data_IF_263043438295
#
_entry.id   IF_263043438295
#
_cell.length_a   1.000
_cell.length_b   1.000
_cell.length_c   1.000
_cell.angle_alpha   90.00
_cell.angle_beta   90.00
_cell.angle_gamma   90.00
#
_symmetry.space_group_name_H-M   'P 1'
#
loop_
_entity.id
_entity.type
_entity.pdbx_description
1 polymer ?
#
# COMPACT_ATOMS: atom_id res chain seq x y z
N UNK A 1 11.88 2.59 -14.69
CA UNK A 1 11.39 2.63 -13.12
C UNK A 1 12.44 2.78 -12.08
N UNK A 2 12.89 3.27 -11.35
CA UNK A 2 13.59 3.40 -10.45
C UNK A 2 13.80 2.73 -9.20
N UNK A 3 14.57 2.24 -8.40
CA UNK A 3 14.81 1.11 -7.60
C UNK A 3 14.43 1.70 -6.06
N UNK A 4 14.28 3.05 -6.30
CA UNK A 4 13.54 3.68 -5.22
C UNK A 4 12.12 3.56 -5.57
N UNK A 5 11.59 4.13 -6.56
CA UNK A 5 10.53 3.73 -6.43
C UNK A 5 9.52 1.99 -7.13
N UNK A 6 10.36 1.02 -7.05
CA UNK A 6 10.01 -0.16 -6.82
C UNK A 6 10.13 -0.44 -5.32
N UNK A 7 10.65 -0.01 -4.60
CA UNK A 7 11.29 -0.15 -3.01
C UNK A 7 10.05 0.67 -2.54
N UNK A 8 9.07 1.81 -2.77
CA UNK A 8 8.46 2.52 -2.43
C UNK A 8 6.80 1.56 -2.83
N UNK A 9 6.89 0.95 -3.92
CA UNK A 9 5.91 0.24 -4.54
C UNK A 9 5.87 -0.72 -3.59
N UNK A 10 6.36 -1.62 -3.05
CA UNK A 10 6.48 -2.63 -2.17
C UNK A 10 6.19 -2.16 -0.80
N UNK A 11 6.71 -1.40 -0.71
CA UNK A 11 6.42 -0.96 0.94
C UNK A 11 4.75 -0.78 1.32
N UNK A 12 4.52 0.46 0.03
CA UNK A 12 2.88 0.53 0.69
C UNK A 12 1.87 -0.03 0.22
N UNK A 13 2.64 -1.29 -0.64
CA UNK A 13 1.37 -2.48 -0.97
C UNK A 13 1.54 -3.30 0.24
N UNK A 14 2.81 -3.90 1.04
CA UNK A 14 2.93 -4.94 2.00
C UNK A 14 2.07 -4.06 3.47
N UNK A 15 2.43 -2.48 3.81
CA UNK A 15 1.85 -2.20 4.56
C UNK A 15 0.63 -1.33 4.25
N UNK A 16 0.63 -1.63 3.63
CA UNK A 16 -1.19 -1.11 2.92
C UNK A 16 -2.54 -2.73 3.04
N UNK A 17 -1.58 -3.41 2.56
CA UNK A 17 -2.37 -4.79 2.65
C UNK A 17 -2.06 -5.60 3.34
N UNK A 18 -1.15 -5.71 4.41
CA UNK A 18 -1.51 -6.81 5.19
C UNK A 18 -1.63 -6.08 6.98
N UNK A 19 -1.54 -4.55 7.11
CA UNK A 19 -2.08 -3.73 7.63
C UNK A 19 -3.81 -3.24 7.51
N UNK A 20 -3.97 -2.91 9.04
CA UNK A 20 -5.34 -1.73 8.94
C UNK A 20 -4.32 -0.58 9.83
N UNK A 21 -4.00 0.20 9.17
CA UNK A 21 -3.38 1.45 9.73
C UNK A 21 -3.41 2.63 9.30
N UNK A 22 -3.84 3.97 10.40
CA UNK A 22 -3.43 4.94 9.36
C UNK A 22 -2.03 5.44 9.08
N UNK A 23 -1.87 6.52 8.10
CA UNK A 23 -0.74 6.67 7.89
C UNK A 23 -0.98 8.33 8.25
N UNK A 24 -0.06 9.00 8.73
CA UNK A 24 0.02 9.90 9.44
C UNK A 24 1.43 10.65 9.47
N UNK A 25 1.34 12.18 8.18
CA UNK A 25 2.14 12.43 7.80
C UNK A 25 2.64 14.11 8.33
N UNK A 26 3.89 14.57 8.65
CA UNK A 26 4.50 15.47 9.03
C UNK A 26 4.48 16.42 7.91
N UNK A 27 3.81 16.40 6.77
CA UNK A 27 3.91 17.23 6.14
C UNK A 27 5.23 17.88 5.12
N UNK A 28 6.19 16.83 5.64
CA UNK A 28 7.28 17.30 4.58
C UNK A 28 8.36 16.19 4.33
N UNK A 29 8.82 15.08 5.13
CA UNK A 29 9.32 13.78 4.65
C UNK A 29 8.87 12.46 5.57
N UNK A 30 8.24 12.65 6.50
CA UNK A 30 7.81 11.52 7.81
C UNK A 30 6.49 10.99 7.48
N UNK A 31 6.71 9.65 7.16
CA UNK A 31 5.25 9.03 7.59
C UNK A 31 4.94 7.74 8.55
N UNK A 32 3.89 8.04 9.53
CA UNK A 32 3.99 7.26 10.51
C UNK A 32 2.50 6.33 10.08
N UNK A 33 3.41 4.76 9.74
CA UNK A 33 1.88 3.82 10.36
C UNK A 33 1.50 2.74 11.58
N UNK A 34 0.07 3.52 11.84
CA UNK A 34 -0.18 3.74 13.14
C UNK A 34 -1.05 2.96 13.38
N UNK A 35 -1.36 2.63 14.46
CA UNK A 35 -2.60 1.39 15.21
C UNK A 35 -2.94 2.10 16.32
N UNK A 36 -3.68 3.34 16.02
CA UNK A 36 -4.46 4.48 17.38
C UNK A 36 -3.43 5.19 17.95
N UNK A 37 -2.67 5.06 18.90
CA UNK A 37 -1.62 5.73 19.49
C UNK A 37 -0.32 5.08 19.34
N UNK A 38 -0.38 3.65 19.10
CA UNK A 38 1.14 2.83 18.47
C UNK A 38 1.45 2.94 17.49
N UNK A 39 2.68 3.27 17.19
CA UNK A 39 3.80 3.70 15.59
C UNK A 39 3.97 2.60 15.64
N UNK A 40 3.96 1.74 14.43
CA UNK A 40 4.22 -0.05 14.07
C UNK A 40 5.46 0.37 13.22
N UNK A 41 5.81 1.43 12.33
CA UNK A 41 7.10 2.00 11.67
C UNK A 41 6.81 3.82 11.14
N UNK A 42 7.71 3.96 11.08
CA UNK A 42 8.24 5.38 10.78
C UNK A 42 8.58 5.24 9.91
N UNK A 43 8.50 6.08 8.17
CA UNK A 43 9.61 6.08 7.18
C UNK A 43 9.97 7.67 6.53
N UNK A 44 10.78 7.88 6.77
CA UNK A 44 11.73 9.00 6.37
C UNK A 44 11.80 8.54 4.99
N UNK A 45 11.08 9.50 4.24
CA UNK A 45 11.45 9.64 2.42
C UNK A 45 12.40 10.73 2.29
N UNK A 46 13.45 10.22 1.73
CA UNK A 46 14.91 10.48 1.00
C UNK A 46 15.13 10.82 -0.57
N UNK A 47 15.64 11.76 -0.89
CA UNK A 47 15.64 12.11 -2.18
C UNK A 47 16.45 10.55 -2.87
N UNK A 48 16.74 9.50 -2.52
CA UNK A 48 17.56 8.61 -2.93
C UNK A 48 17.14 7.48 -2.47
N UNK A 49 16.22 7.61 -1.21
CA UNK A 49 15.97 5.85 -0.58
C UNK A 49 15.08 6.28 0.68
N UNK A 50 14.59 5.41 1.37
CA UNK A 50 13.45 5.42 2.18
C UNK A 50 14.78 4.58 3.55
N UNK A 51 14.38 5.40 4.94
CA UNK A 51 14.78 5.19 6.45
C UNK A 51 13.74 5.11 6.83
N UNK A 52 13.73 3.55 7.52
CA UNK A 52 12.70 3.06 8.03
C UNK A 52 13.44 2.92 9.90
N UNK A 53 12.68 3.63 10.81
CA UNK A 53 12.31 3.70 12.32
C UNK A 53 11.70 2.74 12.85
N UNK A 54 12.17 1.55 13.14
CA UNK A 54 11.19 0.44 14.00
C UNK A 54 11.83 0.92 15.14
N UNK A 55 10.88 0.52 16.33
CA UNK A 55 10.84 0.91 17.87
C UNK A 55 10.87 -0.44 18.48
N UNK A 56 11.42 -1.38 19.15
CA UNK A 56 10.99 -2.64 20.05
C UNK A 56 11.22 -2.44 21.11
N UNK A 57 9.98 -2.56 22.01
CA UNK A 57 9.67 -3.02 23.38
C UNK A 57 10.40 -4.19 23.77
N UNK A 58 10.42 -4.99 25.36
CA UNK A 58 10.75 -5.70 25.87
C UNK A 58 10.01 -7.06 24.58
N UNK A 59 8.57 -7.50 24.55
CA UNK A 59 8.16 -8.60 23.82
C UNK A 59 9.14 -8.74 22.84
N UNK A 60 8.87 -7.48 21.76
CA UNK A 60 9.59 -7.77 20.72
C UNK A 60 10.73 -8.37 20.36
N UNK A 61 11.76 -7.38 21.58
CA UNK A 61 13.19 -8.02 21.61
C UNK A 61 13.32 -9.65 21.87
N UNK A 62 12.05 -10.03 22.78
CA UNK A 62 12.21 -11.52 22.83
C UNK A 62 11.77 -12.21 21.52
N UNK A 63 11.04 -12.07 20.57
CA UNK A 63 10.93 -13.09 19.79
C UNK A 63 11.66 -12.29 18.47
N UNK A 64 12.63 -11.03 18.35
CA UNK A 64 13.97 -11.00 17.83
C UNK A 64 14.68 -11.97 18.05
N UNK A 65 15.06 -12.12 19.39
CA UNK A 65 16.33 -13.21 20.05
C UNK A 65 16.08 -14.72 19.46
N UNK A 66 14.72 -14.99 18.95
CA UNK A 66 14.33 -16.27 18.38
C UNK A 66 14.91 -16.27 17.14
N UNK A 67 14.58 -15.62 16.21
CA UNK A 67 15.21 -15.71 15.06
C UNK A 67 16.13 -14.63 14.53
N UNK A 68 16.89 -14.44 15.51
CA UNK A 68 18.28 -13.39 14.89
C UNK A 68 19.04 -14.05 14.04
N UNK A 69 19.60 -14.91 13.86
CA UNK A 69 20.38 -16.06 12.99
C UNK A 69 19.65 -15.81 11.63
N UNK A 70 18.44 -15.46 11.68
CA UNK A 70 17.75 -15.37 9.75
C UNK A 70 17.69 -14.18 9.12
N UNK A 71 18.86 -12.94 9.86
CA UNK A 71 18.75 -11.38 9.51
C UNK A 71 20.21 -11.72 9.31
N UNK A 72 20.82 -10.77 8.16
CA UNK A 72 21.83 -10.33 7.74
C UNK A 72 22.75 -9.77 8.45
N UNK A 73 24.27 -9.87 8.77
CA UNK A 73 25.14 -9.26 9.51
C UNK A 73 24.71 -7.74 9.64
N UNK A 74 24.15 -6.82 8.72
CA UNK A 74 24.06 -5.89 8.66
C UNK A 74 22.83 -5.86 9.76
N UNK A 75 21.66 -6.29 9.77
CA UNK A 75 20.81 -5.90 10.31
C UNK A 75 20.76 -6.41 11.74
N UNK A 76 21.81 -7.44 12.18
CA UNK A 76 22.14 -7.85 13.45
C UNK A 76 23.11 -6.72 14.12
N UNK A 77 24.06 -6.12 13.13
CA UNK A 77 25.03 -4.97 13.75
C UNK A 77 24.33 -4.05 14.16
N UNK A 78 23.30 -3.50 13.48
CA UNK A 78 22.92 -2.66 13.79
C UNK A 78 21.50 -3.11 15.18
N UNK A 79 20.91 -3.94 15.30
CA UNK A 79 20.91 -4.42 16.46
C UNK A 79 20.85 -4.40 17.47
N UNK A 80 22.54 -5.03 17.61
CA UNK A 80 23.49 -5.26 18.26
C UNK A 80 23.90 -3.72 19.13
N UNK A 81 24.36 -2.89 17.91
CA UNK A 81 24.98 -1.50 18.31
C UNK A 81 24.25 -0.66 19.37
N UNK A 82 22.43 -0.44 18.81
CA UNK A 82 21.22 0.33 18.95
C UNK A 82 21.10 0.34 20.81
N UNK A 83 21.45 1.32 20.95
CA UNK A 83 21.24 1.67 22.52
C UNK A 83 19.75 1.22 23.12
N UNK A 84 19.23 0.11 24.07
CA UNK A 84 17.87 0.53 24.37
C UNK A 84 17.41 1.56 25.41
N UNK A 85 16.38 2.07 25.06
CA UNK A 85 16.43 3.16 25.91
C UNK A 85 14.80 2.25 26.83
N UNK A 86 14.22 3.45 27.83
CA UNK A 86 12.71 3.06 28.83
C UNK A 86 11.75 2.91 27.77
N UNK A 87 11.15 3.28 26.64
CA UNK A 87 10.08 3.60 25.92
C UNK A 87 10.75 2.51 24.43
N UNK A 88 11.91 1.76 24.64
CA UNK A 88 12.78 0.70 23.63
C UNK A 88 13.87 0.74 22.88
N UNK A 89 14.11 -0.24 22.06
CA UNK A 89 15.26 0.03 21.21
C UNK A 89 15.16 0.72 19.77
N UNK A 90 15.77 2.21 19.35
CA UNK A 90 14.99 2.64 18.34
C UNK A 90 16.08 2.76 17.40
N UNK A 91 15.77 1.85 16.47
CA UNK A 91 16.88 1.14 15.03
C UNK A 91 16.37 1.46 13.59
N UNK A 92 17.41 2.17 13.22
CA UNK A 92 17.28 2.86 11.89
C UNK A 92 17.56 1.98 10.88
N UNK A 93 17.03 2.20 10.10
CA UNK A 93 17.48 1.26 8.22
C UNK A 93 17.29 2.27 7.39
N UNK A 94 18.48 1.85 6.62
CA UNK A 94 18.64 3.04 5.38
C UNK A 94 18.45 1.53 4.69
N UNK A 95 17.25 1.76 3.71
CA UNK A 95 16.55 0.74 2.58
C UNK A 95 16.83 1.37 1.07
N UNK A 96 18.01 0.14 0.63
CA UNK A 96 18.62 0.27 -0.55
C UNK A 96 18.20 -0.57 -1.51
N UNK A 97 18.00 -1.58 -1.08
CA UNK A 97 17.27 -2.55 -2.05
C UNK A 97 16.39 -3.36 -1.40
N UNK A 98 15.71 -4.28 -2.49
CA UNK A 98 14.57 -5.27 -1.42
C UNK A 98 14.85 -6.08 -1.36
N UNK A 99 16.01 -6.36 -1.29
CA UNK A 99 16.54 -7.83 0.19
C UNK A 99 16.15 -7.18 1.57
N UNK A 100 16.80 -5.74 1.66
CA UNK A 100 16.44 -4.90 2.81
C UNK A 100 15.09 -4.67 3.20
N UNK A 101 14.65 -4.35 2.29
CA UNK A 101 12.82 -3.87 2.65
C UNK A 101 12.34 -5.53 3.13
N UNK A 102 12.95 -6.70 2.57
CA UNK A 102 12.49 -8.22 3.10
C UNK A 102 12.82 -8.35 4.31
N UNK A 103 13.78 -7.78 4.76
CA UNK A 103 14.11 -8.11 6.58
C UNK A 103 13.51 -6.99 6.94
N UNK A 104 13.08 -5.97 6.98
CA UNK A 104 12.19 -4.97 7.32
C UNK A 104 10.92 -5.56 7.12
N UNK A 105 10.18 -6.62 6.31
CA UNK A 105 8.95 -7.26 6.63
C UNK A 105 9.04 -7.69 7.74
N UNK A 106 9.69 -8.70 7.88
CA UNK A 106 10.14 -9.69 9.07
C UNK A 106 10.24 -9.10 10.12
N UNK A 107 10.61 -7.82 10.84
CA UNK A 107 11.06 -7.00 12.25
C UNK A 107 9.70 -6.51 12.20
N UNK A 108 8.74 -6.10 11.04
CA UNK A 108 7.47 -5.36 11.37
C UNK A 108 7.10 -6.50 11.42
N UNK A 109 6.50 -7.68 11.23
CA UNK A 109 6.00 -8.87 11.86
C UNK A 109 6.38 -9.06 12.99
N UNK A 110 7.15 -8.95 13.63
CA UNK A 110 7.73 -9.05 15.05
C UNK A 110 7.12 -7.91 15.73
N UNK A 111 7.09 -6.89 15.33
CA UNK A 111 6.45 -5.37 15.74
C UNK A 111 5.02 -5.61 15.67
N UNK A 112 4.35 -6.13 14.84
CA UNK A 112 2.80 -6.22 14.99
C UNK A 112 2.35 -7.21 13.70
N UNK A 113 1.74 -8.29 14.04
CA UNK A 113 1.14 -9.13 13.11
C UNK A 113 0.14 -8.64 12.32
N UNK A 114 0.27 -8.97 11.47
CA UNK A 114 -1.32 -8.47 10.25
C UNK A 114 -2.11 -8.60 11.05
N UNK A 115 -3.15 -7.47 10.90
CA UNK A 115 -4.31 -7.01 11.34
C UNK A 115 -5.59 -6.92 10.36
N UNK A 116 -5.28 -6.52 9.00
CA UNK A 116 -6.42 -6.95 8.11
C UNK A 116 -6.74 -7.40 7.84
N UNK A 117 -8.22 -7.92 6.97
CA UNK A 117 -9.00 -8.89 7.25
C UNK A 117 -8.89 -8.73 5.99
N UNK A 118 -9.30 -10.16 4.94
CA UNK A 118 -8.98 -9.89 3.21
C UNK A 118 -10.29 -9.22 2.73
N UNK A 119 -10.36 -8.78 2.07
CA UNK A 119 -11.72 -8.24 1.17
C UNK A 119 -12.83 -9.43 0.67
N UNK A 120 -13.84 -9.51 1.20
CA UNK A 120 -14.59 -10.75 1.03
C UNK A 120 -14.25 -11.11 -0.58
N UNK A 121 -13.95 -12.60 -0.92
CA UNK A 121 -14.16 -12.79 -2.66
C UNK A 121 -15.04 -13.64 -3.05
N UNK A 122 -16.16 -13.77 -2.16
CA UNK A 122 -17.21 -14.54 -2.40
C UNK A 122 -18.07 -13.49 -3.58
N UNK A 123 -18.70 -13.76 -5.08
CA UNK A 123 -18.95 -12.78 -5.55
C UNK A 123 -17.89 -11.79 -6.24
N UNK A 124 -16.80 -11.71 -6.29
CA UNK A 124 -16.01 -10.78 -6.31
C UNK A 124 -15.60 -10.49 -7.66
N UNK A 125 -15.86 -9.25 -8.50
CA UNK A 125 -15.48 -9.17 -9.82
C UNK A 125 -14.37 -8.50 -9.82
N UNK A 126 -13.58 -9.19 -10.70
CA UNK A 126 -12.33 -8.38 -11.27
C UNK A 126 -12.38 -8.04 -12.84
N UNK A 127 -12.17 -6.69 -12.91
CA UNK A 127 -11.72 -6.36 -14.24
C UNK A 127 -10.41 -6.78 -14.91
N UNK A 128 -10.32 -6.67 -15.96
CA UNK A 128 -9.55 -7.97 -16.79
C UNK A 128 -7.88 -6.40 -16.54
N UNK A 129 -8.01 -5.46 -15.65
CA UNK A 129 -6.85 -5.12 -14.89
C UNK A 129 -6.34 -4.93 -13.81
N UNK A 130 -7.42 -6.25 -13.47
CA UNK A 130 -7.01 -6.73 -11.78
C UNK A 130 -7.61 -6.49 -10.55
N UNK A 131 -8.53 -4.90 -10.67
CA UNK A 131 -9.20 -4.22 -9.98
C UNK A 131 -10.54 -4.97 -9.77
N UNK A 132 -10.82 -4.73 -8.76
CA UNK A 132 -12.03 -5.24 -7.97
C UNK A 132 -13.47 -4.60 -8.09
N UNK A 133 -13.75 -4.38 -9.17
CA UNK A 133 -14.99 -3.63 -9.70
C UNK A 133 -16.28 -3.60 -8.67
N UNK A 134 -15.99 -5.06 -8.09
CA UNK A 134 -17.21 -4.74 -7.22
C UNK A 134 -17.55 -3.84 -6.23
N UNK A 135 -16.27 -3.14 -5.61
CA UNK A 135 -15.74 -2.62 -4.73
C UNK A 135 -15.48 -0.94 -5.27
N UNK A 136 -15.56 -0.58 -6.48
CA UNK A 136 -15.38 0.37 -7.39
C UNK A 136 -16.50 1.66 -6.92
N UNK A 137 -16.14 2.63 -7.00
CA UNK A 137 -17.60 4.35 -7.14
C UNK A 137 -18.00 3.48 -8.21
N UNK A 138 -16.95 3.30 -9.74
CA UNK A 138 -17.81 3.71 -10.88
C UNK A 138 -18.94 2.59 -10.93
N UNK A 139 -19.09 1.43 -10.27
CA UNK A 139 -18.99 -0.04 -11.33
C UNK A 139 -20.37 0.24 -10.91
N UNK A 140 -21.15 0.60 -12.30
CA UNK A 140 -22.48 0.91 -12.81
C UNK A 140 -23.80 -0.68 -12.01
N UNK A 141 -23.20 -1.55 -11.88
CA UNK A 141 -24.12 -3.08 -11.06
C UNK A 141 -23.96 -3.36 -9.86
N UNK A 142 -23.09 -2.36 -9.40
CA UNK A 142 -22.82 -2.20 -7.70
C UNK A 142 -24.08 -2.33 -7.08
N UNK A 143 -24.38 -2.88 -6.26
CA UNK A 143 -25.73 -3.47 -5.54
C UNK A 143 -25.20 -2.09 -3.92
N UNK A 144 -24.44 -1.28 -3.91
CA UNK A 144 -23.63 -0.64 -3.08
C UNK A 144 -24.90 0.63 -3.09
N UNK A 145 -25.03 1.08 -2.07
CA UNK A 145 -26.46 2.30 -2.17
C UNK A 145 -25.64 3.61 -2.32
N UNK A 146 -26.56 4.76 -2.16
CA UNK A 146 -26.71 6.12 -2.45
C UNK A 146 -25.65 6.83 -1.31
N UNK A 147 -25.79 6.54 -0.50
CA UNK A 147 -25.21 6.84 0.99
C UNK A 147 -23.99 6.27 0.63
N UNK A 148 -23.78 4.72 0.84
CA UNK A 148 -21.95 4.23 0.63
C UNK A 148 -21.58 4.97 -0.54
N UNK A 149 -21.68 5.02 -2.00
CA UNK A 149 -21.42 5.31 -2.88
C UNK A 149 -20.63 7.07 -2.81
N UNK A 150 -21.87 7.91 -1.68
CA UNK A 150 -21.24 9.74 -1.36
C UNK A 150 -20.43 9.17 0.24
N UNK A 151 -20.20 8.11 0.55
CA UNK A 151 -19.43 7.85 1.65
C UNK A 151 -17.88 7.84 0.68
N UNK A 152 -17.94 6.52 -0.27
CA UNK A 152 -16.95 6.51 -0.91
C UNK A 152 -15.90 7.29 -1.63
N UNK A 153 -17.78 8.30 -2.14
CA UNK A 153 -16.88 9.87 -2.85
C UNK A 153 -15.98 10.51 -1.91
N UNK A 154 -16.61 10.61 -1.14
CA UNK A 154 -15.37 12.22 0.19
C UNK A 154 -14.14 11.23 0.25
N UNK A 155 -14.25 9.62 0.53
CA UNK A 155 -12.69 8.83 0.92
C UNK A 155 -11.88 9.27 -0.17
N UNK A 156 -12.47 8.54 -1.21
CA UNK A 156 -11.69 8.70 -2.39
C UNK A 156 -11.14 10.50 -3.06
N UNK A 157 -11.88 11.42 -2.59
CA UNK A 157 -11.41 12.81 -2.97
C UNK A 157 -10.60 13.68 -2.10
N UNK A 158 -10.47 12.52 -0.88
CA UNK A 158 -9.26 13.18 0.37
C UNK A 158 -7.79 12.42 -0.29
N UNK A 159 -7.88 10.99 -0.85
CA UNK A 159 -6.79 10.35 -1.39
C UNK A 159 -6.19 10.99 -2.85
N UNK A 160 -7.42 11.22 -3.84
CA UNK A 160 -7.04 11.72 -5.26
C UNK A 160 -7.70 12.74 -6.10
N UNK A 161 -7.26 13.69 -5.36
CA UNK A 161 -7.91 15.08 -5.49
C UNK A 161 -8.48 15.27 -6.98
N UNK A 162 -9.51 15.98 -7.18
CA UNK A 162 -9.52 17.03 -8.63
C UNK A 162 -10.38 15.61 -8.98
N UNK A 163 -10.59 14.55 -9.06
CA UNK A 163 -10.83 13.65 -9.74
C UNK A 163 -12.75 13.49 -9.60
N UNK A 164 -13.12 13.47 -10.73
CA UNK A 164 -14.52 12.91 -11.09
C UNK A 164 -15.35 11.38 -10.59
N UNK A 165 -16.19 11.68 -9.69
CA UNK A 165 -16.87 10.52 -9.54
C UNK A 165 -18.07 9.43 -10.02
N UNK A 166 -18.64 10.94 -10.89
CA UNK A 166 -19.31 10.76 -11.82
C UNK A 166 -19.83 9.58 -12.87
N UNK A 167 -18.68 9.08 -13.02
CA UNK A 167 -18.62 8.20 -13.92
C UNK A 167 -18.95 6.59 -13.75
N UNK A 168 -19.66 6.14 -14.36
CA UNK A 168 -20.21 4.88 -14.48
C UNK A 168 -19.65 4.18 -15.41
N UNK A 169 -18.92 2.61 -14.91
CA UNK A 169 -18.67 2.27 -15.70
C UNK A 169 -19.33 0.46 -15.14
N UNK A 170 -19.50 -0.03 -16.41
CA UNK A 170 -20.29 -1.59 -16.34
C UNK A 170 -19.34 -2.76 -16.25
N UNK A 171 -18.33 -2.36 -15.75
CA UNK A 171 -17.02 -3.49 -16.15
C UNK A 171 -16.86 -3.72 -17.53
N UNK A 172 -14.94 -4.03 -17.59
CA UNK A 172 -14.73 -4.36 -18.86
C UNK A 172 -15.09 -5.19 -19.61
N UNK A 173 -15.65 -6.84 -18.29
CA UNK A 173 -16.19 -8.09 -18.74
C UNK A 173 -17.77 -7.64 -19.44
N UNK A 174 -18.82 -6.40 -19.33
CA UNK A 174 -19.99 -6.64 -19.86
C UNK A 174 -20.09 -5.48 -20.93
N UNK A 175 -19.36 -4.56 -20.76
CA UNK A 175 -19.76 -3.53 -21.89
C UNK A 175 -17.95 -3.14 -22.46
N UNK A 176 -17.54 -3.37 -23.73
CA UNK A 176 -16.34 -2.81 -24.26
C UNK A 176 -16.38 -1.32 -24.81
N UNK A 177 -15.26 -0.36 -24.97
CA UNK A 177 -14.99 0.95 -25.12
C UNK A 177 -15.54 2.15 -24.41
N UNK A 178 -15.73 1.90 -23.33
CA UNK A 178 -15.31 2.93 -22.33
C UNK A 178 -14.12 3.22 -21.26
N UNK A 179 -13.30 2.35 -21.18
CA UNK A 179 -12.17 2.11 -20.75
C UNK A 179 -11.16 3.00 -21.46
N UNK A 180 -10.51 4.51 -21.68
CA UNK A 180 -9.35 4.60 -22.09
C UNK A 180 -8.42 4.26 -22.13
N UNK A 181 -7.73 3.27 -21.01
CA UNK A 181 -6.71 2.48 -20.80
C UNK A 181 -6.96 1.32 -22.13
N UNK A 182 -7.71 0.92 -22.06
CA UNK A 182 -8.16 -0.58 -22.83
C UNK A 182 -8.25 0.27 -24.34
N UNK A 183 -8.22 1.31 -24.84
CA UNK A 183 -8.25 1.89 -26.01
C UNK A 183 -7.01 2.59 -26.62
N UNK A 184 -6.21 2.67 -25.76
CA UNK A 184 -4.83 2.80 -25.51
C UNK A 184 -3.74 1.43 -25.77
N UNK A 185 -3.92 0.64 -25.17
CA UNK A 185 -3.99 -0.61 -25.34
C UNK A 185 -4.17 -1.38 -26.93
N UNK A 186 -5.10 -1.34 -27.20
CA UNK A 186 -5.42 -1.45 -28.69
C UNK A 186 -4.70 -0.66 -29.63
N UNK A 187 -4.19 0.48 -29.39
CA UNK A 187 -3.43 1.25 -30.32
C UNK A 187 -2.15 1.11 -29.99
N UNK A 188 -1.55 0.23 -28.65
CA UNK A 188 -0.35 0.11 -28.47
C UNK A 188 -0.42 -1.32 -28.86
N UNK A 189 -0.89 -1.79 -29.83
CA UNK A 189 -1.06 -3.31 -29.94
C UNK A 189 -0.33 -4.17 -28.85
N UNK A 190 -0.78 -4.01 -27.21
CA UNK A 190 -1.06 -4.83 -26.49
C UNK A 190 -2.28 -5.34 -25.66
N UNK A 191 -2.20 -6.03 -25.46
CA UNK A 191 -3.37 -7.44 -25.37
C UNK A 191 -3.69 -6.68 -24.14
N UNK A 192 -3.56 -6.77 -23.04
CA UNK A 192 -4.25 -6.27 -21.93
C UNK A 192 -3.22 -4.77 -20.96
N UNK A 193 -3.77 -3.55 -20.97
CA UNK A 193 -3.01 -3.02 -20.36
C UNK A 193 -1.67 -2.57 -19.27
N UNK A 194 -2.24 -3.94 -18.46
CA UNK A 194 -1.48 -4.63 -17.81
C UNK A 194 -0.13 -5.17 -17.76
N UNK A 195 0.10 -5.24 -18.84
CA UNK A 195 0.94 -5.88 -19.60
C UNK A 195 2.05 -4.94 -20.45
N UNK A 196 1.47 -3.20 -20.55
CA UNK A 196 2.30 -2.07 -21.27
C UNK A 196 3.31 -1.92 -20.14
N UNK A 197 4.56 -1.91 -20.89
CA UNK A 197 5.47 -1.35 -19.97
C UNK A 197 5.99 -0.12 -19.27
N UNK A 198 5.02 0.79 -19.70
CA UNK A 198 4.07 1.60 -19.25
C UNK A 198 3.21 1.63 -17.72
N UNK A 199 2.96 0.70 -17.80
CA UNK A 199 1.64 0.77 -16.61
C UNK A 199 2.61 -0.01 -15.32
N UNK A 200 2.17 0.93 -14.58
CA UNK A 200 0.82 1.23 -14.45
C UNK A 200 1.07 2.90 -14.95
N UNK A 201 0.03 3.47 -15.94
CA UNK A 201 0.16 4.96 -16.67
C UNK A 201 -0.71 6.04 -15.28
N UNK A 202 0.03 7.14 -15.66
CA UNK A 202 -0.94 8.43 -15.22
C UNK A 202 -2.39 8.55 -15.19
N UNK A 203 -2.68 7.93 -15.80
CA UNK A 203 -4.01 8.02 -16.40
C UNK A 203 -5.16 6.98 -15.92
N UNK A 204 -4.50 5.46 -15.17
CA UNK A 204 -5.45 4.86 -14.70
C UNK A 204 -5.11 5.12 -13.15
N UNK A 205 -6.38 4.90 -12.35
CA UNK A 205 -6.05 4.67 -10.65
C UNK A 205 -6.10 3.87 -10.35
N UNK A 206 -4.57 3.51 -9.96
CA UNK A 206 -3.84 2.34 -9.57
C UNK A 206 -3.36 2.78 -7.86
N UNK A 207 -4.26 1.95 -7.43
CA UNK A 207 -3.79 1.78 -5.61
C UNK A 207 -2.38 2.55 -4.96
N UNK A 208 -3.24 4.01 -5.31
CA UNK A 208 -2.42 4.84 -5.02
C UNK A 208 -0.67 4.55 -4.84
N UNK A 209 0.13 4.12 -5.89
CA UNK A 209 1.25 3.22 -5.79
C UNK A 209 2.29 4.54 -5.16
N UNK A 210 2.02 5.69 -4.53
CA UNK A 210 3.10 6.82 -4.11
C UNK A 210 2.70 6.57 -2.28
N UNK A 211 4.13 6.73 -1.57
CA UNK A 211 4.06 7.08 -0.30
C UNK A 211 4.78 8.92 -0.16
N UNK A 212 4.17 9.54 0.59
CA UNK A 212 4.12 11.24 0.54
C UNK A 212 3.85 11.17 2.42
N UNK A 213 4.24 12.37 2.69
CA UNK A 213 4.42 13.20 3.73
C UNK A 213 2.64 13.19 3.89
N UNK A 214 1.46 13.02 3.55
CA UNK A 214 -0.06 13.42 3.78
C UNK A 214 -0.50 12.32 4.87
N UNK A 215 -1.57 12.42 4.94
CA UNK A 215 -2.74 11.92 5.91
C UNK A 215 -3.40 11.15 5.16
N UNK A 216 -3.55 9.81 5.62
CA UNK A 216 -4.55 8.60 5.08
C UNK A 216 -5.00 8.01 5.88
N UNK A 217 -6.03 7.83 6.23
CA UNK A 217 -7.00 6.77 6.97
C UNK A 217 -6.98 5.48 6.96
N UNK A 218 -7.07 4.49 7.67
CA UNK A 218 -6.66 3.26 7.45
C UNK A 218 -8.52 2.48 6.87
N UNK A 219 -9.42 3.85 6.53
CA UNK A 219 -10.54 3.12 6.00
C UNK A 219 -10.92 3.81 4.74
N UNK A 220 -9.92 4.93 4.53
CA UNK A 220 -9.59 5.67 3.32
C UNK A 220 -8.64 4.32 2.27
N UNK A 221 -7.32 3.88 3.41
CA UNK A 221 -6.38 2.97 2.55
C UNK A 221 -7.60 1.69 2.03
N UNK A 222 -8.24 1.15 3.10
CA UNK A 222 -9.60 0.62 2.31
C UNK A 222 -10.22 -0.15 1.25
N UNK A 223 -11.18 1.13 1.28
CA UNK A 223 -11.87 1.47 0.16
C UNK A 223 -11.51 2.20 -0.64
N UNK A 224 -10.79 3.33 -0.60
CA UNK A 224 -10.08 4.07 -1.64
C UNK A 224 -8.83 3.37 -2.46
N UNK A 225 -7.99 2.89 -1.87
CA UNK A 225 -6.48 2.50 -2.52
C UNK A 225 -6.95 0.69 -2.59
N UNK A 226 -6.88 0.22 -1.96
CA UNK A 226 -6.63 -1.38 -2.07
C UNK A 226 -7.84 -2.03 -2.89
N UNK A 227 -9.09 -1.25 -3.65
CA UNK A 227 -9.64 -2.28 -4.66
C UNK A 227 -8.85 -1.71 -6.07
N UNK A 228 -8.22 -0.92 -6.36
CA UNK A 228 -7.36 -0.56 -7.06
C UNK A 228 -5.79 -1.00 -7.05
N UNK A 229 -5.77 -1.70 -6.16
CA UNK A 229 -4.27 -2.28 -5.53
C UNK A 229 -3.85 -3.69 -7.00
N UNK A 230 -3.25 -3.77 -8.24
CA UNK A 230 -3.32 -4.85 -9.02
C UNK A 230 -2.58 -6.12 -7.74
N UNK A 231 -2.34 -6.87 -8.24
CA UNK A 231 -2.41 -8.50 -8.07
C UNK A 231 -2.35 -8.26 -6.19
N UNK A 232 -3.56 -7.50 -5.50
CA UNK A 232 -3.15 -7.01 -3.74
C UNK A 232 -4.37 -8.40 -3.41
N UNK A 233 -4.73 -9.06 -4.34
CA UNK A 233 -5.89 -10.15 -4.01
C UNK A 233 -5.85 -11.53 -4.75
N UNK A 234 -4.15 -11.84 -5.01
CA UNK A 234 -3.68 -13.62 -5.50
C UNK A 234 -4.39 -13.02 -7.08
N UNK A 235 -5.13 -12.17 -7.86
CA UNK A 235 -6.17 -11.89 -9.10
C UNK A 235 -4.95 -11.40 -10.10
#
# INVERSE_FOLDING_TARGET
MTELNHIIQETVKFMRGEYLLDEIGNGKNEVKFRHGKKTILTVYIQEDRLDFLIVFGQKEREEYAKISDTFSDNVRNIYDSTKTFHDGKWMMFHITDLKILDEMKKLIYIKKKPNRKPLPKENAIYSKCGHRCDLCIHYSYSGISDEFRKELEERLSRIYSGADWSLRCPSCNKQEGLCNAKKCAKVKEVDICTKCSEYPCKTVPVGYKQLESKTIYKDDVTWGILPYVENQYGN
#
